data_IF_451338798532
#
_entry.id   IF_451338798532
#
_cell.length_a   1.000
_cell.length_b   1.000
_cell.length_c   1.000
_cell.angle_alpha   90.00
_cell.angle_beta   90.00
_cell.angle_gamma   90.00
#
_symmetry.space_group_name_H-M   'P 1'
#
loop_
_entity.id
_entity.type
_entity.pdbx_description
1 polymer ?
#
# COMPACT_ATOMS: atom_id res chain seq x y z
N UNK A 1 28.31 14.35 -5.51
CA UNK A 1 28.49 12.83 -5.23
C UNK A 1 27.93 11.96 -4.66
N UNK A 2 28.28 12.94 -2.66
CA UNK A 2 27.57 11.49 -1.92
C UNK A 2 25.76 12.22 -1.91
N UNK A 3 25.65 13.44 -2.38
CA UNK A 3 24.08 13.67 -2.39
C UNK A 3 23.29 13.29 -3.15
N UNK A 4 24.16 12.59 -4.56
CA UNK A 4 23.40 12.39 -5.69
C UNK A 4 23.33 10.93 -5.22
N UNK A 5 24.12 10.11 -4.68
CA UNK A 5 24.15 8.89 -4.02
C UNK A 5 23.36 8.26 -3.09
N UNK A 6 22.95 9.28 -2.31
CA UNK A 6 21.49 9.29 -1.32
C UNK A 6 20.17 9.81 -1.82
N UNK A 7 20.12 10.59 -3.20
CA UNK A 7 19.01 10.70 -3.51
C UNK A 7 18.80 9.74 -4.55
N UNK A 8 19.58 8.20 -4.63
CA UNK A 8 19.16 7.32 -5.68
C UNK A 8 18.60 6.04 -4.69
N UNK A 9 18.86 6.64 -2.94
CA UNK A 9 18.78 5.75 -2.27
C UNK A 9 17.43 6.01 -1.74
N UNK A 10 17.21 7.10 -1.45
CA UNK A 10 15.98 6.98 -0.58
C UNK A 10 15.51 9.14 -1.56
N UNK A 11 14.49 8.58 -2.12
CA UNK A 11 14.10 10.39 -3.25
C UNK A 11 12.97 10.79 -2.09
N UNK A 12 13.71 12.22 -2.01
CA UNK A 12 13.15 12.75 -1.12
C UNK A 12 11.45 13.19 -1.11
N UNK A 13 10.76 12.92 -2.41
CA UNK A 13 9.65 12.92 -3.12
C UNK A 13 8.95 11.79 -2.63
N UNK A 14 9.67 10.39 -2.52
CA UNK A 14 8.87 9.54 -2.58
C UNK A 14 7.93 9.97 -1.16
N UNK A 15 8.77 9.97 0.02
CA UNK A 15 8.64 10.71 1.84
C UNK A 15 7.42 11.31 1.56
N UNK A 16 7.20 12.53 0.56
CA UNK A 16 6.16 13.59 0.20
C UNK A 16 5.04 12.95 0.01
N UNK A 17 5.43 11.81 -1.29
CA UNK A 17 4.60 10.73 -1.82
C UNK A 17 3.49 10.56 -0.87
N UNK A 18 4.25 9.71 -0.19
CA UNK A 18 3.52 8.67 1.19
C UNK A 18 2.61 9.57 2.36
N UNK A 19 3.08 10.45 2.50
CA UNK A 19 2.41 11.15 3.57
C UNK A 19 1.29 12.03 2.70
N UNK A 20 1.16 12.38 1.34
CA UNK A 20 0.13 12.99 0.80
C UNK A 20 -0.39 11.54 0.06
N UNK A 21 -0.75 10.48 -0.19
CA UNK A 21 -1.22 9.28 -0.39
C UNK A 21 -2.01 9.04 1.42
N UNK A 22 -1.22 9.45 2.46
CA UNK A 22 -2.01 9.15 3.81
C UNK A 22 -2.93 10.05 4.01
N UNK A 23 -2.47 11.30 3.55
CA UNK A 23 -3.85 12.60 3.98
C UNK A 23 -4.82 12.31 3.03
N UNK A 24 -4.54 11.66 1.18
CA UNK A 24 -5.62 11.57 0.80
C UNK A 24 -6.52 10.62 1.29
N UNK A 25 -6.24 9.46 1.72
CA UNK A 25 -7.12 8.54 2.66
C UNK A 25 -7.91 8.87 3.65
N UNK A 26 -6.81 9.56 4.56
CA UNK A 26 -7.77 10.29 5.45
C UNK A 26 -8.54 11.30 5.48
N UNK A 27 -8.57 11.65 3.95
CA UNK A 27 -10.02 13.00 3.71
C UNK A 27 -10.57 12.35 2.55
N UNK A 28 -10.48 10.67 2.59
CA UNK A 28 -11.61 9.97 1.86
C UNK A 28 -11.56 10.54 -0.03
N UNK A 29 -10.02 10.92 -0.32
CA UNK A 29 -9.75 11.39 -1.59
C UNK A 29 -9.68 10.03 -2.35
N UNK A 30 -10.22 8.84 -2.78
CA UNK A 30 -9.94 7.87 -2.75
C UNK A 30 -8.68 7.28 -4.20
N UNK A 31 -9.55 8.27 -4.91
CA UNK A 31 -8.75 7.96 -6.54
C UNK A 31 -7.50 9.08 -6.20
N UNK A 32 -7.16 10.32 -5.71
CA UNK A 32 -5.82 10.08 -5.60
C UNK A 32 -5.10 9.66 -4.55
N UNK A 33 -5.30 8.82 -3.53
CA UNK A 33 -5.23 8.12 -3.18
C UNK A 33 -4.68 6.81 -3.68
N UNK A 34 -5.10 6.27 -4.64
CA UNK A 34 -5.03 5.35 -5.84
C UNK A 34 -3.67 5.53 -6.57
N UNK A 35 -4.27 6.90 -7.12
CA UNK A 35 -2.76 7.40 -8.14
C UNK A 35 -1.25 7.77 -7.31
N UNK A 36 -1.70 8.31 -6.38
CA UNK A 36 -0.44 8.53 -5.65
C UNK A 36 0.12 7.28 -4.95
N UNK A 37 -0.46 6.10 -4.62
CA UNK A 37 0.06 4.85 -4.14
C UNK A 37 0.21 4.21 -5.48
N UNK A 38 -0.32 4.09 -6.61
CA UNK A 38 0.59 3.78 -7.92
C UNK A 38 1.62 4.33 -8.09
N UNK A 39 1.70 5.80 -8.46
CA UNK A 39 2.79 6.42 -8.16
C UNK A 39 4.40 6.30 -7.19
N UNK A 40 4.11 5.91 -6.15
CA UNK A 40 4.82 4.96 -5.50
C UNK A 40 5.54 3.48 -5.49
N UNK A 41 4.48 3.15 -5.62
CA UNK A 41 4.86 1.49 -6.46
C UNK A 41 5.61 1.19 -7.31
N UNK A 42 5.27 2.30 -8.78
CA UNK A 42 6.39 2.38 -9.43
C UNK A 42 7.63 3.15 -9.29
N UNK A 43 8.03 4.31 -8.40
CA UNK A 43 9.01 4.76 -8.30
C UNK A 43 9.93 3.81 -7.10
N UNK A 44 9.47 3.11 -6.00
CA UNK A 44 10.31 1.73 -5.51
C UNK A 44 10.98 0.90 -5.70
N UNK A 45 9.90 0.44 -7.30
CA UNK A 45 9.98 -1.24 -7.93
C UNK A 45 11.50 -0.75 -8.25
N UNK A 46 11.97 0.17 -8.20
CA UNK A 46 13.36 0.68 -9.21
C UNK A 46 14.66 0.88 -7.59
N UNK A 47 14.24 0.81 -6.50
CA UNK A 47 14.94 0.60 -5.45
C UNK A 47 15.66 -0.59 -4.60
N UNK A 48 16.68 -0.89 -4.73
CA UNK A 48 17.51 -2.35 -4.53
C UNK A 48 17.51 -2.55 -2.65
N UNK A 49 17.51 -1.70 -2.20
CA UNK A 49 17.49 -1.44 -0.46
C UNK A 49 16.20 -1.25 -0.06
N UNK A 50 14.99 -1.96 -0.29
CA UNK A 50 13.99 -1.72 0.53
C UNK A 50 13.29 -3.12 1.21
N UNK A 51 12.82 -2.28 2.18
CA UNK A 51 11.82 -3.62 3.30
C UNK A 51 10.58 -3.56 2.30
N UNK A 52 10.01 -5.15 2.31
CA UNK A 52 9.37 -5.57 1.88
C UNK A 52 7.60 -4.75 2.55
N UNK A 53 8.01 -4.22 3.60
CA UNK A 53 6.75 -3.13 4.33
C UNK A 53 6.47 -2.31 3.11
N UNK A 54 7.60 -1.90 2.14
CA UNK A 54 7.30 -0.80 1.81
C UNK A 54 6.03 -0.62 0.88
N UNK A 55 5.82 -2.20 0.61
CA UNK A 55 5.50 -2.94 -0.78
C UNK A 55 3.42 -3.26 0.50
N UNK A 56 4.28 -3.70 1.51
CA UNK A 56 3.03 -3.89 2.19
C UNK A 56 1.70 -2.87 2.33
N UNK A 57 2.42 -1.67 2.36
CA UNK A 57 1.82 -0.42 3.02
C UNK A 57 0.90 -0.07 1.91
N UNK A 58 1.63 0.18 1.04
CA UNK A 58 1.57 0.44 -0.42
C UNK A 58 0.26 -0.16 -1.01
N UNK A 59 0.42 -1.59 -1.11
CA UNK A 59 -0.66 -2.85 -1.41
C UNK A 59 -1.99 -2.57 -0.80
N UNK A 60 -2.12 -2.50 0.60
CA UNK A 60 -3.11 -2.23 1.39
C UNK A 60 -3.46 -0.95 0.97
N UNK A 61 -3.09 0.01 0.97
CA UNK A 61 -3.81 1.42 0.66
C UNK A 61 -4.54 1.33 -0.60
N UNK A 62 -3.87 0.84 -1.82
CA UNK A 62 -4.64 0.79 -2.64
C UNK A 62 -5.62 -0.43 -2.75
N UNK A 63 -5.70 -0.77 -2.12
CA UNK A 63 -6.83 -2.34 -1.88
C UNK A 63 -8.00 -1.43 -1.23
N UNK A 64 -7.43 -0.22 -0.20
CA UNK A 64 -8.50 0.40 0.56
C UNK A 64 -9.56 1.43 -0.35
N UNK A 65 -8.14 2.11 -0.85
CA UNK A 65 -9.15 2.99 -2.35
C UNK A 65 -10.01 2.38 -3.36
N UNK A 66 -9.64 1.59 -3.84
CA UNK A 66 -10.34 0.48 -4.99
C UNK A 66 -11.62 -0.06 -4.29
N UNK A 67 -11.58 -0.89 -3.24
CA UNK A 67 -12.96 -0.78 -2.23
C UNK A 67 -13.79 0.19 -2.03
N UNK A 68 -12.60 1.62 -1.83
CA UNK A 68 -14.20 2.46 -1.47
C UNK A 68 -14.66 3.13 -2.82
N UNK A 69 -14.07 2.86 -3.90
CA UNK A 69 -14.42 3.00 -5.56
C UNK A 69 -15.27 2.24 -5.83
N UNK A 70 -15.70 1.05 -4.77
CA UNK A 70 -16.80 -0.21 -5.69
C UNK A 70 -15.43 -1.25 -6.78
N UNK A 71 -14.39 -0.61 -6.84
CA UNK A 71 -13.61 -1.65 -7.82
C UNK A 71 -12.84 -2.70 -6.84
N UNK A 72 -14.18 -3.97 -6.05
CA UNK A 72 -14.07 -4.99 -5.54
C UNK A 72 -12.91 -6.02 -6.17
N UNK A 73 -13.01 -6.59 -6.73
CA UNK A 73 -12.03 -7.71 -7.88
C UNK A 73 -10.53 -7.30 -7.59
N UNK A 74 -10.60 -5.79 -8.46
CA UNK A 74 -9.27 -5.34 -8.10
C UNK A 74 -8.37 -5.43 -6.87
N UNK A 75 -9.39 -4.90 -5.88
CA UNK A 75 -9.37 -4.33 -3.62
C UNK A 75 -8.60 -5.86 -3.55
N UNK A 76 -9.21 -6.84 -4.25
CA UNK A 76 -9.01 -8.21 -3.83
C UNK A 76 -7.28 -8.86 -3.97
N UNK A 77 -7.37 -8.57 -5.12
CA UNK A 77 -6.24 -9.01 -5.99
C UNK A 77 -5.21 -8.10 -4.94
N UNK A 78 -5.08 -6.89 -4.58
CA UNK A 78 -3.80 -6.42 -4.00
C UNK A 78 -3.83 -6.75 -2.34
N UNK A 79 -5.10 -7.17 -2.10
CA UNK A 79 -5.27 -7.57 -0.81
C UNK A 79 -4.48 -8.88 -0.37
N UNK A 80 -4.77 -10.20 -1.74
CA UNK A 80 -4.02 -11.46 -1.65
C UNK A 80 -2.40 -10.88 -2.43
N UNK A 81 -1.68 -10.56 -2.61
CA UNK A 81 -0.39 -9.83 -2.70
C UNK A 81 -0.03 -9.38 -0.64
N UNK A 82 -0.72 -8.64 -0.32
CA UNK A 82 -0.65 -8.47 1.52
C UNK A 82 -0.50 -9.85 1.99
N UNK A 83 -1.21 -11.04 1.95
CA UNK A 83 -1.08 -12.21 2.89
C UNK A 83 -0.39 -12.77 2.61
N UNK A 84 0.04 -12.68 0.89
CA UNK A 84 1.35 -13.90 0.76
C UNK A 84 2.30 -13.10 1.10
N UNK A 85 2.69 -12.28 1.02
CA UNK A 85 3.93 -11.74 1.90
C UNK A 85 3.85 -11.69 3.55
N UNK A 86 2.48 -11.97 4.20
CA UNK A 86 2.13 -11.10 5.68
C UNK A 86 3.51 -11.83 6.41
N UNK A 87 4.50 -13.16 5.98
CA UNK A 87 5.08 -13.13 7.26
C UNK A 87 6.62 -13.43 6.91
N UNK A 88 6.75 -12.52 5.76
CA UNK A 88 8.04 -12.14 5.03
C UNK A 88 8.44 -10.70 5.79
N UNK A 89 7.46 -10.01 6.36
CA UNK A 89 7.37 -8.47 7.08
C UNK A 89 8.09 -8.73 8.53
N UNK A 90 9.09 -7.60 8.84
CA UNK A 90 9.15 -7.36 10.05
C UNK A 90 7.80 -7.04 11.11
N UNK A 91 7.84 -8.05 11.87
CA UNK A 91 6.45 -8.04 12.95
C UNK A 91 6.55 -7.06 14.08
N UNK A 92 8.52 -6.76 14.07
CA UNK A 92 9.18 -5.98 15.46
C UNK A 92 8.58 -4.59 14.88
N UNK A 93 8.34 -4.19 13.64
CA UNK A 93 7.77 -2.70 13.55
C UNK A 93 6.08 -2.66 13.68
N UNK A 94 6.30 -2.00 15.03
CA UNK A 94 4.43 -2.00 15.60
C UNK A 94 3.59 -1.58 14.77
N UNK A 95 3.70 -1.24 13.62
CA UNK A 95 2.45 -0.59 12.58
C UNK A 95 2.05 -1.68 11.41
N UNK A 96 3.12 -2.31 11.24
CA UNK A 96 2.70 -3.72 10.36
C UNK A 96 1.65 -4.46 11.17
N UNK A 97 1.44 -4.94 11.94
CA UNK A 97 0.50 -5.86 12.53
C UNK A 97 -1.09 -5.00 12.30
N UNK A 98 -1.11 -4.04 12.34
CA UNK A 98 -2.23 -2.86 12.18
C UNK A 98 -2.76 -3.00 10.99
N UNK A 99 -1.46 -3.44 9.93
CA UNK A 99 -1.75 -3.69 8.46
C UNK A 99 -2.48 -4.79 7.74
N UNK A 100 -1.84 -5.74 8.56
CA UNK A 100 -2.63 -7.08 8.03
C UNK A 100 -3.32 -7.62 9.05
N UNK A 101 -3.93 -6.91 10.22
CA UNK A 101 -5.29 -7.14 10.75
C UNK A 101 -5.97 -6.99 9.75
N UNK A 102 -6.28 -5.12 9.18
CA UNK A 102 -7.00 -4.53 8.46
C UNK A 102 -6.86 -5.11 7.22
N UNK A 103 -6.06 -5.66 6.85
CA UNK A 103 -5.77 -6.23 5.25
C UNK A 103 -6.99 -7.48 5.19
N UNK A 104 -6.60 -8.37 6.53
CA UNK A 104 -7.63 -9.45 6.71
C UNK A 104 -9.32 -9.06 7.14
N UNK A 105 -9.13 -7.99 7.59
CA UNK A 105 -10.97 -8.26 7.62
C UNK A 105 -11.55 -7.13 6.42
N UNK A 106 -10.35 -6.46 5.61
CA UNK A 106 -11.04 -6.30 3.80
C UNK A 106 -11.24 -7.39 3.23
N UNK A 107 -10.13 -8.32 3.52
CA UNK A 107 -10.65 -9.52 2.56
C UNK A 107 -12.12 -10.08 2.73
N UNK A 108 -12.18 -10.45 3.95
CA UNK A 108 -13.85 -10.87 4.88
C UNK A 108 -14.76 -9.89 3.95
N UNK A 109 -14.68 -8.82 4.15
CA UNK A 109 -15.72 -8.18 3.67
C UNK A 109 -16.22 -8.09 2.17
N UNK A 110 -14.68 -8.23 1.23
CA UNK A 110 -14.17 -8.51 -0.28
C UNK A 110 -15.39 -9.59 -0.75
N UNK A 111 -15.12 -10.62 -0.32
CA UNK A 111 -15.46 -11.83 -0.14
C UNK A 111 -16.74 -12.39 -0.36
N UNK A 112 -17.85 -11.29 0.84
CA UNK A 112 -18.78 -11.67 1.41
C UNK A 112 -19.92 -10.60 -0.26
N UNK A 113 -18.61 -9.53 -0.51
CA UNK A 113 -19.39 -8.92 -1.81
C UNK A 113 -19.53 -9.22 -2.79
N UNK A 114 -18.42 -10.19 -3.13
CA UNK A 114 -18.32 -10.92 -3.88
C UNK A 114 -19.38 -12.17 -4.74
N UNK A 115 -19.21 -12.84 -3.29
CA UNK A 115 -20.35 -13.76 -2.96
C UNK A 115 -21.72 -13.55 -3.34
N UNK A 116 -22.09 -12.54 -3.43
CA UNK A 116 -23.38 -12.25 -3.30
C UNK A 116 -23.97 -11.15 -4.76
N UNK A 117 -23.05 -11.28 -5.32
CA UNK A 117 -23.42 -10.71 -6.81
C UNK A 117 -24.10 -11.97 -7.71
#
# INVERSE_FOLDING_TARGET
ALANELELIYPNDLIILWYSGYAYVRTEQWAKALDTYEKIEQEIAGIDFRGIEADVECWYMKALSLYKMGHWEEALTYCTKVREVQTMVNTRLFYFEDFIESNTKLMGVLNSNLSTR
#
